data_IF_060565412307
#
_entry.id   IF_060565412307
#
_cell.length_a   1.000
_cell.length_b   1.000
_cell.length_c   1.000
_cell.angle_alpha   90.00
_cell.angle_beta   90.00
_cell.angle_gamma   90.00
#
_symmetry.space_group_name_H-M   'P 1'
#
loop_
_entity.id
_entity.type
_entity.pdbx_description
1 polymer ?
#
# COMPACT_ATOMS: atom_id res chain seq x y z
N UNK A 1 -2.79 -5.10 7.39
CA UNK A 1 -3.69 -4.19 7.70
C UNK A 1 -4.66 -4.29 7.82
N UNK A 2 -5.27 -3.66 8.76
CA UNK A 2 -7.30 -3.86 9.06
C UNK A 2 -8.19 -2.70 8.77
N UNK A 3 -9.32 -3.09 8.59
CA UNK A 3 -9.96 -1.85 8.18
C UNK A 3 -11.79 -1.68 9.75
N UNK A 4 -11.45 -0.29 9.61
CA UNK A 4 -12.13 0.24 10.74
C UNK A 4 -13.60 0.84 10.25
N UNK A 5 -14.49 0.20 10.05
CA UNK A 5 -15.59 1.38 9.74
C UNK A 5 -15.79 2.53 10.94
N UNK A 6 -15.73 3.74 10.38
CA UNK A 6 -16.32 4.77 11.36
C UNK A 6 -17.68 5.17 11.21
N UNK A 7 -18.06 6.25 11.85
CA UNK A 7 -19.88 6.39 12.09
C UNK A 7 -19.89 7.38 10.53
N UNK A 8 -20.81 7.48 9.73
CA UNK A 8 -21.01 8.59 8.50
C UNK A 8 -20.37 8.37 7.16
N UNK A 9 -20.01 7.50 6.71
CA UNK A 9 -19.13 7.16 5.80
C UNK A 9 -17.89 7.08 5.74
N UNK A 10 -17.47 7.37 6.98
CA UNK A 10 -15.59 7.42 7.12
C UNK A 10 -15.35 6.03 7.19
N UNK A 11 -13.88 6.04 6.83
CA UNK A 11 -13.15 4.41 7.58
C UNK A 11 -12.04 4.69 7.33
N UNK A 12 -11.16 4.17 8.57
CA UNK A 12 -9.78 4.06 8.75
C UNK A 12 -9.15 2.53 8.61
N UNK A 13 -7.75 2.64 8.44
CA UNK A 13 -7.30 1.93 8.01
C UNK A 13 -5.79 1.78 8.91
N UNK A 14 -5.85 0.87 9.51
CA UNK A 14 -4.54 0.48 10.41
C UNK A 14 -4.06 -0.32 9.01
N UNK A 15 -2.34 0.98 9.26
CA UNK A 15 -1.14 0.20 8.84
C UNK A 15 -0.19 -0.43 9.88
N UNK A 16 0.68 -1.52 9.41
CA UNK A 16 1.86 -1.24 9.84
C UNK A 16 2.91 -0.52 9.77
N UNK A 17 4.20 -0.37 10.41
CA UNK A 17 5.27 0.61 10.29
C UNK A 17 5.67 0.49 8.22
N UNK A 18 5.90 -0.63 7.75
CA UNK A 18 6.43 -1.23 6.94
C UNK A 18 5.49 -1.28 5.82
N UNK A 19 3.86 -1.43 5.79
CA UNK A 19 2.83 -1.27 5.57
C UNK A 19 3.29 0.58 4.88
N UNK A 20 2.91 1.49 5.60
CA UNK A 20 2.86 2.78 5.83
C UNK A 20 4.35 3.21 4.49
N UNK A 21 5.60 2.24 5.14
CA UNK A 21 6.48 2.81 4.29
C UNK A 21 6.35 2.76 2.71
N UNK A 22 6.08 1.49 2.71
CA UNK A 22 5.88 0.81 0.99
C UNK A 22 4.88 2.19 0.46
N UNK A 23 3.39 2.17 1.20
CA UNK A 23 2.37 3.05 0.66
C UNK A 23 3.09 4.14 0.42
N UNK A 24 3.80 4.99 1.24
CA UNK A 24 4.70 6.20 0.99
C UNK A 24 5.65 6.51 -0.08
N UNK A 25 6.57 5.19 -0.61
CA UNK A 25 7.00 4.94 -1.22
C UNK A 25 6.48 5.14 -2.56
N UNK A 26 5.37 4.01 -3.04
CA UNK A 26 4.85 4.11 -4.11
C UNK A 26 4.41 5.63 -4.48
N UNK A 27 3.69 6.41 -3.41
CA UNK A 27 3.53 7.72 -3.68
C UNK A 27 4.71 8.51 -4.65
N UNK A 28 5.77 8.34 -3.99
CA UNK A 28 6.83 9.03 -3.88
C UNK A 28 7.39 9.35 -5.39
N UNK A 29 7.39 7.63 -5.54
CA UNK A 29 7.34 7.16 -7.26
C UNK A 29 6.39 7.80 -8.72
N UNK A 30 5.52 8.14 -7.82
CA UNK A 30 3.98 8.00 -8.93
C UNK A 30 4.31 9.35 -9.11
N UNK A 31 4.62 10.65 -7.84
CA UNK A 31 4.96 11.70 -7.97
C UNK A 31 6.47 12.30 -8.54
N UNK A 32 7.17 11.33 -8.52
CA UNK A 32 8.41 11.55 -8.93
C UNK A 32 8.54 11.00 -11.01
N UNK A 33 7.02 10.84 -11.59
CA UNK A 33 7.12 9.87 -12.57
C UNK A 33 7.60 8.84 -13.30
N UNK A 34 7.66 8.04 -12.05
CA UNK A 34 8.62 6.94 -12.33
C UNK A 34 7.73 5.13 -12.35
N UNK A 35 8.27 5.07 -13.23
CA UNK A 35 7.27 3.45 -13.14
C UNK A 35 8.56 2.32 -12.92
N UNK A 36 8.50 2.12 -11.59
CA UNK A 36 9.34 0.81 -10.96
C UNK A 36 8.42 -0.55 -11.09
N UNK A 37 9.01 -0.89 -11.52
CA UNK A 37 8.41 -2.42 -11.02
C UNK A 37 8.80 -3.02 -10.05
N UNK A 38 8.11 -4.30 -9.43
CA UNK A 38 8.25 -4.77 -8.22
C UNK A 38 9.82 -4.87 -8.39
N UNK A 39 10.41 -5.47 -8.63
CA UNK A 39 11.96 -6.06 -8.11
C UNK A 39 12.56 -5.00 -8.78
N UNK A 40 12.52 -3.77 -9.64
CA UNK A 40 13.18 -2.64 -9.18
C UNK A 40 12.81 -1.57 -7.66
N UNK A 41 11.54 -2.27 -7.87
CA UNK A 41 11.34 -1.54 -6.25
C UNK A 41 12.31 -2.24 -4.89
N UNK A 42 11.99 -3.48 -5.05
CA UNK A 42 13.10 -4.04 -3.89
C UNK A 42 14.30 -3.65 -4.00
N UNK A 43 14.85 -3.48 -5.18
CA UNK A 43 16.30 -2.89 -5.37
C UNK A 43 16.57 -1.22 -4.96
N UNK A 44 15.52 -0.87 -5.13
CA UNK A 44 15.73 1.15 -4.77
C UNK A 44 15.34 0.77 -3.43
N UNK A 45 14.19 0.46 -2.69
CA UNK A 45 13.49 0.78 -1.42
C UNK A 45 14.12 -0.45 -0.39
N UNK A 46 14.94 -1.30 -0.71
CA UNK A 46 15.12 -2.44 0.22
C UNK A 46 13.89 -2.68 0.81
N UNK A 47 12.88 -3.73 0.44
CA UNK A 47 11.34 -4.07 0.09
C UNK A 47 11.31 -5.11 -0.69
N UNK A 48 11.31 -6.46 0.13
CA UNK A 48 10.89 -7.53 -0.64
C UNK A 48 9.79 -7.87 -1.58
N UNK A 49 10.06 -8.03 -2.69
CA UNK A 49 8.79 -7.69 -4.01
C UNK A 49 7.58 -7.97 -3.50
N UNK A 50 7.54 -9.32 -3.07
CA UNK A 50 6.59 -9.73 -1.80
C UNK A 50 5.24 -9.70 -1.13
N UNK A 51 6.11 -8.38 -0.43
CA UNK A 51 5.44 -7.44 0.62
C UNK A 51 4.93 -6.47 -0.28
N UNK A 52 5.27 -5.89 -1.12
CA UNK A 52 4.86 -5.09 -2.03
C UNK A 52 3.38 -5.55 -2.62
N UNK A 53 2.96 -7.23 -3.09
CA UNK A 53 2.39 -7.44 -4.15
C UNK A 53 1.24 -7.47 -3.02
N UNK A 54 1.82 -8.52 -1.77
CA UNK A 54 0.83 -8.56 -1.36
C UNK A 54 0.11 -7.63 -0.57
N UNK A 55 0.67 -6.38 0.08
CA UNK A 55 0.12 -5.21 -0.03
C UNK A 55 -0.72 -4.33 -0.73
N UNK A 56 -0.48 -4.70 -2.34
CA UNK A 56 -1.25 -4.10 -3.29
C UNK A 56 -2.83 -5.47 -3.58
N UNK A 57 -2.59 -6.45 -2.77
CA UNK A 57 -3.90 -7.47 -3.07
C UNK A 57 -4.51 -7.03 -1.76
N UNK A 58 -4.09 -6.65 -0.56
CA UNK A 58 -4.39 -6.56 0.81
C UNK A 58 -5.66 -4.98 0.62
N UNK A 59 -5.03 -4.02 -0.35
CA UNK A 59 -5.84 -2.62 -0.29
C UNK A 59 -7.04 -2.88 -1.24
N UNK A 60 -6.63 -3.77 -2.56
CA UNK A 60 -7.72 -4.13 -3.02
C UNK A 60 -9.27 -4.91 -2.39
N UNK A 61 -8.93 -5.96 -1.92
CA UNK A 61 -9.79 -6.70 -0.52
C UNK A 61 -10.84 -5.49 0.24
N UNK A 62 -9.46 -4.75 1.13
CA UNK A 62 -10.36 -3.62 2.01
C UNK A 62 -11.22 -2.65 0.90
N UNK A 63 -10.43 -1.91 -0.21
CA UNK A 63 -11.30 -1.50 -1.08
C UNK A 63 -12.75 -1.93 -1.52
N UNK A 64 -12.75 -3.65 -1.97
CA UNK A 64 -13.76 -4.05 -1.93
C UNK A 64 -14.87 -4.13 -0.87
N UNK A 65 -14.44 -4.40 0.19
CA UNK A 65 -15.16 -4.47 1.67
C UNK A 65 -15.76 -2.93 2.23
N UNK A 66 -15.57 -2.16 1.48
CA UNK A 66 -15.36 -0.55 1.32
C UNK A 66 -17.41 -0.48 0.49
N UNK A 67 -17.12 -1.30 -1.06
CA UNK A 67 -18.67 -1.30 -1.52
C UNK A 67 -19.74 -1.90 -0.91
#
# INVERSE_FOLDING_TARGET
MKLIQLDKGNSAVILSKDELYIIRSIIGEIYAGVCVDSEEFETIHGIEKDSVLKLKHDIYEIYNQLK
#
